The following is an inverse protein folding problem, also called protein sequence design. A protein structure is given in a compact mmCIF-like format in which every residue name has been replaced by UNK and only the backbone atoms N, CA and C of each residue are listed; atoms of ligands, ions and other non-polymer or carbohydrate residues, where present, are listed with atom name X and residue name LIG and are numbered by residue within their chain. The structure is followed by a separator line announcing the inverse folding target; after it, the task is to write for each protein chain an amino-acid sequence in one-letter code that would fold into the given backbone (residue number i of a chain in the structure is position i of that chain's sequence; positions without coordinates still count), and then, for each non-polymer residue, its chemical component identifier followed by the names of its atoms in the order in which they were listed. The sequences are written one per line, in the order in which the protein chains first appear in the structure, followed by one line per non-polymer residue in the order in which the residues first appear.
data_IF_508490716061
#
_entry.id   IF_508490716061
#
_cell.length_a   1.000
_cell.length_b   1.000
_cell.length_c   1.000
_cell.angle_alpha   90.00
_cell.angle_beta   90.00
_cell.angle_gamma   90.00
#
_symmetry.space_group_name_H-M   'P 1'
#
loop_
_entity.id
_entity.type
_entity.pdbx_description
1 polymer ?
#
# COMPACT_ATOMS: atom_id res chain seq x y z
N UNK A 1 -5.04 -31.42 0.37
CA UNK A 1 -4.59 -31.19 -0.94
C UNK A 1 -5.78 -31.68 -2.33
N UNK A 2 -6.43 -32.79 -2.07
CA UNK A 2 -7.28 -33.38 -3.03
C UNK A 2 -8.69 -32.86 -3.06
N UNK A 3 -9.07 -32.68 -1.58
CA UNK A 3 -10.59 -31.55 -1.10
C UNK A 3 -10.43 -30.19 -1.64
N UNK A 4 -9.63 -29.77 -0.94
CA UNK A 4 -8.59 -28.84 -1.11
C UNK A 4 -9.03 -27.76 -2.51
N UNK A 5 -8.09 -28.81 -3.77
CA UNK A 5 -8.02 -28.54 -4.91
C UNK A 5 -9.77 -28.56 -5.81
N UNK A 6 -10.40 -29.70 -5.13
CA UNK A 6 -12.02 -29.45 -5.40
C UNK A 6 -12.90 -28.52 -5.12
N UNK A 7 -12.49 -28.02 -3.97
CA UNK A 7 -12.97 -26.88 -3.26
C UNK A 7 -12.42 -24.89 -3.85
N UNK A 8 -11.43 -25.76 -4.46
CA UNK A 8 -10.81 -24.62 -5.34
C UNK A 8 -11.27 -24.26 -6.50
N UNK A 9 -12.03 -25.21 -7.13
CA UNK A 9 -12.51 -25.31 -8.21
C UNK A 9 -14.09 -25.31 -8.52
N UNK A 10 -14.86 -25.73 -7.26
CA UNK A 10 -15.88 -25.34 -7.09
C UNK A 10 -16.51 -23.70 -7.09
N UNK A 11 -15.00 -23.12 -6.25
CA UNK A 11 -14.90 -21.70 -6.34
C UNK A 11 -14.91 -21.41 -7.78
N UNK A 12 -15.75 -20.68 -7.94
CA UNK A 12 -15.49 -19.98 -9.68
C UNK A 12 -14.31 -19.31 -9.76
N UNK A 13 -13.30 -19.51 -10.76
CA UNK A 13 -12.60 -18.43 -11.83
C UNK A 13 -12.64 -17.17 -10.34
N UNK A 14 -11.71 -17.13 -9.65
CA UNK A 14 -11.63 -15.64 -9.02
C UNK A 14 -10.21 -14.82 -9.61
N UNK A 15 -9.70 -13.80 -8.45
CA UNK A 15 -8.27 -12.96 -9.38
C UNK A 15 -7.30 -14.09 -9.09
N UNK A 16 -7.65 -15.57 -8.24
CA UNK A 16 -6.19 -16.18 -7.56
C UNK A 16 -5.94 -17.28 -8.62
N UNK A 17 -7.22 -17.47 -9.70
CA UNK A 17 -6.55 -19.13 -10.58
C UNK A 17 -7.45 -18.60 -11.67
N UNK A 18 -6.58 -19.40 -12.20
CA UNK A 18 -7.27 -19.57 -13.91
C UNK A 18 -7.21 -21.07 -14.18
N UNK A 19 -7.67 -21.31 -15.23
CA UNK A 19 -7.94 -22.56 -15.87
C UNK A 19 -7.81 -22.62 -17.21
N UNK A 20 -7.00 -23.22 -17.66
CA UNK A 20 -6.76 -23.72 -19.32
C UNK A 20 -6.93 -25.36 -19.76
N UNK A 21 -7.48 -25.29 -20.90
CA UNK A 21 -7.64 -26.74 -21.52
C UNK A 21 -6.48 -27.43 -21.74
N UNK A 22 -5.68 -26.49 -22.67
CA UNK A 22 -4.49 -27.21 -22.58
C UNK A 22 -4.30 -28.17 -23.73
N UNK A 23 -5.48 -28.93 -24.72
CA UNK A 23 -5.62 -29.87 -25.34
C UNK A 23 -4.23 -30.43 -26.95
N UNK A 24 -3.80 -28.91 -27.35
CA UNK A 24 -2.78 -28.90 -27.89
C UNK A 24 -1.50 -28.37 -28.29
N UNK A 25 -1.26 -27.99 -26.93
CA UNK A 25 0.01 -27.25 -26.63
C UNK A 25 -0.41 -26.09 -25.36
N UNK A 26 0.92 -25.35 -24.93
CA UNK A 26 0.57 -24.32 -24.10
C UNK A 26 0.18 -23.31 -24.56
N UNK A 27 -1.00 -22.82 -23.94
CA UNK A 27 -1.77 -21.72 -24.53
C UNK A 27 -0.94 -20.38 -24.81
N UNK A 28 -1.08 -19.73 -25.61
CA UNK A 28 -0.41 -18.30 -26.10
C UNK A 28 -0.53 -17.39 -24.22
N UNK A 29 -2.17 -17.58 -24.27
CA UNK A 29 -2.76 -16.65 -23.24
C UNK A 29 -2.08 -16.89 -21.76
N UNK A 30 -1.30 -17.89 -21.41
CA UNK A 30 -0.87 -18.47 -20.30
C UNK A 30 0.18 -17.28 -20.12
N UNK A 31 0.83 -16.74 -20.66
CA UNK A 31 1.66 -15.77 -20.89
C UNK A 31 1.57 -14.98 -20.08
N UNK A 32 0.75 -13.75 -20.75
CA UNK A 32 -0.28 -12.94 -20.21
C UNK A 32 -0.96 -13.17 -18.82
N UNK A 33 -1.12 -14.33 -18.38
CA UNK A 33 -1.76 -14.73 -16.58
C UNK A 33 -0.06 -14.71 -16.15
N UNK A 34 1.17 -15.22 -16.35
CA UNK A 34 1.80 -15.17 -15.67
C UNK A 34 2.52 -13.99 -15.40
N UNK A 35 2.21 -13.12 -16.31
CA UNK A 35 3.15 -11.29 -16.53
C UNK A 35 2.03 -10.76 -14.98
N UNK A 36 0.77 -11.12 -15.33
CA UNK A 36 -0.29 -10.70 -14.62
C UNK A 36 -0.68 -11.14 -12.68
N UNK A 37 -0.16 -12.62 -12.72
CA UNK A 37 -0.30 -12.70 -11.29
C UNK A 37 1.32 -12.52 -10.86
N UNK A 38 2.42 -12.48 -11.19
CA UNK A 38 3.43 -11.47 -11.22
C UNK A 38 3.46 -10.42 -10.87
N UNK A 39 2.64 -9.68 -11.48
CA UNK A 39 2.63 -8.11 -11.29
C UNK A 39 1.15 -8.25 -10.27
N UNK A 40 0.93 -8.82 -9.84
CA UNK A 40 -0.70 -8.27 -8.48
C UNK A 40 0.03 -9.23 -7.58
N UNK A 41 -1.52 -10.25 -6.66
CA UNK A 41 -0.90 -11.25 -5.64
C UNK A 41 -0.61 -12.38 -5.64
N UNK A 42 0.44 -12.78 -7.10
CA UNK A 42 0.19 -14.18 -7.42
C UNK A 42 -0.98 -14.90 -7.43
N UNK A 43 -1.14 -16.16 -7.84
CA UNK A 43 -1.95 -16.94 -8.73
C UNK A 43 -1.82 -18.21 -8.92
N UNK A 44 -2.40 -18.96 -9.17
CA UNK A 44 -2.34 -20.57 -9.61
C UNK A 44 -2.72 -20.48 -11.44
N UNK A 45 -2.63 -21.35 -12.17
CA UNK A 45 -2.54 -22.15 -13.01
C UNK A 45 -2.60 -22.96 -13.51
N UNK A 46 -4.03 -23.77 -13.58
CA UNK A 46 -4.52 -25.39 -13.67
C UNK A 46 -4.52 -25.72 -15.53
N UNK A 47 -3.61 -26.88 -15.91
CA UNK A 47 -3.71 -27.18 -17.36
C UNK A 47 -4.66 -28.50 -17.74
N UNK A 48 -5.49 -28.81 -18.58
CA UNK A 48 -5.76 -29.87 -18.47
C UNK A 48 -7.10 -29.76 -17.77
N UNK A 49 -7.56 -28.38 -17.31
CA UNK A 49 -9.01 -28.36 -17.38
C UNK A 49 -9.84 -27.46 -18.06
N UNK A 50 -10.64 -28.07 -18.47
CA UNK A 50 -11.61 -27.49 -19.61
C UNK A 50 -12.88 -26.39 -18.98
N UNK A 51 -12.92 -24.74 -18.97
CA UNK A 51 -13.98 -23.77 -18.65
C UNK A 51 -15.63 -23.73 -19.21
N UNK A 52 -16.52 -24.05 -19.01
CA UNK A 52 -17.46 -23.78 -19.15
C UNK A 52 -18.00 -22.91 -18.34
N UNK A 53 -19.43 -22.06 -18.79
CA UNK A 53 -20.05 -20.68 -18.27
C UNK A 53 -20.19 -20.55 -16.56
N UNK A 54 -20.78 -21.52 -16.13
CA UNK A 54 -20.99 -22.12 -14.53
C UNK A 54 -20.09 -23.39 -13.81
N UNK A 55 -19.11 -23.89 -14.73
CA UNK A 55 -18.44 -25.13 -14.21
C UNK A 55 -17.36 -25.22 -14.97
N UNK A 56 -16.70 -26.21 -14.46
CA UNK A 56 -15.06 -27.15 -14.82
C UNK A 56 -15.18 -28.38 -14.84
N UNK A 57 -14.59 -28.79 -15.93
CA UNK A 57 -14.57 -30.30 -16.46
C UNK A 57 -13.21 -30.33 -16.31
N UNK A 58 -12.57 -31.45 -15.53
CA UNK A 58 -11.43 -32.15 -15.74
C UNK A 58 -11.21 -33.09 -16.74
N UNK A 59 -10.49 -32.46 -17.76
CA UNK A 59 -10.44 -33.47 -19.34
C UNK A 59 -8.74 -34.31 -18.98
N UNK A 60 -8.15 -33.38 -18.24
CA UNK A 60 -6.38 -34.55 -17.57
C UNK A 60 -5.96 -34.29 -18.37
N UNK A 61 -4.51 -34.70 -18.93
CA UNK A 61 -3.60 -34.53 -19.27
C UNK A 61 -2.70 -35.77 -19.55
N UNK A 62 -2.00 -36.33 -20.67
CA UNK A 62 -1.23 -37.47 -20.34
C UNK A 62 -0.02 -37.43 -20.25
N UNK A 63 0.80 -38.20 -19.51
CA UNK A 63 2.14 -38.42 -19.20
C UNK A 63 3.09 -37.56 -20.10
N UNK A 64 3.02 -37.94 -21.63
CA UNK A 64 3.83 -37.27 -22.60
C UNK A 64 3.42 -35.83 -22.52
N UNK A 65 1.95 -35.23 -22.50
CA UNK A 65 1.43 -33.94 -22.40
C UNK A 65 2.12 -33.26 -21.60
N UNK A 66 2.11 -33.72 -20.10
CA UNK A 66 2.96 -33.24 -18.92
C UNK A 66 4.02 -32.95 -19.09
N UNK A 67 4.66 -34.16 -19.14
CA UNK A 67 6.47 -34.19 -19.37
C UNK A 67 6.76 -32.87 -20.32
N UNK A 68 5.69 -33.03 -21.65
CA UNK A 68 6.27 -32.01 -22.81
C UNK A 68 6.26 -30.23 -22.53
N UNK A 69 4.86 -30.13 -21.50
CA UNK A 69 4.13 -28.75 -21.21
C UNK A 69 5.16 -28.50 -20.12
N UNK A 70 5.86 -29.37 -19.31
CA UNK A 70 6.62 -28.72 -18.51
C UNK A 70 8.03 -28.35 -18.95
N UNK A 71 8.47 -29.20 -19.88
CA UNK A 71 10.09 -28.56 -20.70
C UNK A 71 9.57 -27.78 -21.74
N UNK A 72 8.43 -27.24 -21.90
CA UNK A 72 7.86 -26.18 -23.16
C UNK A 72 7.73 -24.82 -22.21
N UNK A 73 7.40 -25.36 -21.05
CA UNK A 73 7.06 -23.86 -20.07
C UNK A 73 8.23 -23.44 -19.47
N UNK A 74 9.31 -23.80 -18.85
CA UNK A 74 10.68 -23.89 -18.33
C UNK A 74 11.13 -23.36 -19.57
N UNK A 75 10.98 -23.75 -20.95
CA UNK A 75 11.81 -23.15 -22.09
C UNK A 75 11.46 -21.99 -22.22
N UNK A 76 10.33 -21.31 -22.12
CA UNK A 76 9.74 -20.46 -22.22
C UNK A 76 10.06 -19.46 -21.83
N UNK A 77 9.71 -19.72 -19.70
CA UNK A 77 9.67 -18.88 -18.56
C UNK A 77 11.47 -18.32 -18.67
N UNK A 78 12.01 -19.20 -19.11
CA UNK A 78 13.82 -18.64 -19.09
C UNK A 78 13.97 -17.94 -20.43
N UNK A 79 13.64 -17.64 -21.21
CA UNK A 79 13.69 -17.00 -23.08
C UNK A 79 13.41 -15.35 -22.39
N UNK A 80 14.21 -14.52 -22.27
CA UNK A 80 13.90 -13.32 -21.73
C UNK A 80 13.74 -12.34 -23.03
N UNK A 81 13.68 -12.83 -24.33
CA UNK A 81 12.61 -12.45 -25.47
C UNK A 81 11.25 -12.98 -25.15
N UNK A 82 10.85 -13.27 -24.60
CA UNK A 82 9.30 -13.90 -24.33
C UNK A 82 8.53 -13.57 -22.87
N UNK A 83 9.95 -13.57 -21.89
CA UNK A 83 9.13 -13.40 -20.79
C UNK A 83 10.30 -12.62 -20.01
N UNK A 84 10.30 -11.87 -19.71
CA UNK A 84 11.15 -10.27 -18.90
C UNK A 84 12.37 -11.35 -18.01
N UNK A 85 11.52 -11.88 -16.87
CA UNK A 85 11.94 -12.72 -15.75
C UNK A 85 11.13 -13.91 -15.20
N UNK A 86 12.24 -14.61 -15.08
CA UNK A 86 11.12 -15.73 -14.55
C UNK A 86 11.49 -15.86 -12.83
N UNK A 87 10.45 -16.09 -12.29
CA UNK A 87 10.45 -15.90 -10.84
C UNK A 87 10.02 -16.86 -9.88
N UNK A 88 9.95 -17.87 -10.90
CA UNK A 88 9.95 -19.33 -10.16
C UNK A 88 10.38 -20.71 -9.85
N UNK A 89 10.35 -20.91 -8.67
CA UNK A 89 11.12 -22.67 -8.43
C UNK A 89 10.66 -23.71 -8.93
N UNK A 90 11.63 -24.60 -8.98
CA UNK A 90 10.97 -25.93 -9.71
C UNK A 90 9.98 -26.53 -8.56
N UNK A 91 9.51 -26.25 -7.88
CA UNK A 91 8.32 -27.01 -6.86
C UNK A 91 7.33 -26.06 -7.52
N UNK A 92 7.06 -24.98 -8.16
CA UNK A 92 6.08 -24.20 -8.66
C UNK A 92 5.59 -24.68 -9.89
N UNK A 93 6.05 -25.99 -10.53
CA UNK A 93 5.27 -26.25 -11.85
C UNK A 93 5.20 -28.03 -11.50
N UNK A 94 4.19 -28.56 -11.03
CA UNK A 94 4.22 -30.06 -10.82
C UNK A 94 2.92 -30.75 -11.31
N UNK A 95 3.10 -31.75 -11.56
CA UNK A 95 1.26 -32.57 -11.98
C UNK A 95 0.60 -32.67 -10.47
N UNK A 96 -0.38 -32.61 -11.02
CA UNK A 96 -1.31 -33.28 -9.83
C UNK A 96 -2.51 -34.16 -9.95
N UNK A 97 -3.00 -35.18 -9.57
CA UNK A 97 -4.22 -36.20 -10.23
C UNK A 97 -5.84 -35.38 -9.18
N UNK A 98 -6.73 -35.11 -10.24
CA UNK A 98 -7.78 -34.89 -9.53
C UNK A 98 -8.66 -35.98 -10.41
N UNK A 99 -9.30 -36.47 -9.60
CA UNK A 99 -11.10 -37.20 -10.16
C UNK A 99 -10.41 -38.64 -11.09
N UNK A 100 -8.93 -38.87 -10.71
CA UNK A 100 -8.13 -39.58 -11.47
C UNK A 100 -7.50 -39.24 -12.85
N UNK A 101 -7.39 -38.36 -13.43
CA UNK A 101 -6.87 -37.51 -14.09
C UNK A 101 -5.72 -36.20 -13.97
N UNK A 102 -4.66 -36.46 -14.28
CA UNK A 102 -3.93 -36.38 -14.15
C UNK A 102 -3.85 -34.32 -15.12
N UNK A 103 -3.45 -33.57 -14.03
CA UNK A 103 -3.54 -32.33 -14.51
C UNK A 103 -2.37 -31.69 -14.34
N UNK A 104 -1.81 -30.26 -14.92
CA UNK A 104 -0.05 -29.73 -14.24
C UNK A 104 -0.94 -28.66 -13.71
N UNK A 105 -0.04 -28.21 -12.80
CA UNK A 105 -0.26 -27.30 -11.42
C UNK A 105 0.60 -26.51 -11.90
N UNK A 106 0.65 -24.66 -11.90
CA UNK A 106 1.59 -23.66 -12.26
C UNK A 106 1.20 -22.98 -10.89
N UNK A 107 1.88 -22.69 -9.84
CA UNK A 107 1.76 -21.77 -8.91
C UNK A 107 2.78 -20.72 -9.52
N UNK A 108 2.38 -19.76 -9.30
CA UNK A 108 3.06 -17.90 -9.60
C UNK A 108 3.45 -17.18 -8.74
N UNK A 109 4.58 -16.67 -7.82
CA UNK A 109 4.16 -15.73 -6.61
C UNK A 109 3.60 -14.29 -7.42
N UNK A 110 3.37 -13.79 -6.35
CA UNK A 110 3.64 -11.95 -6.84
C UNK A 110 5.29 -12.12 -6.55
N UNK A 111 5.40 -10.84 -7.74
CA UNK A 111 7.05 -10.75 -7.70
C UNK A 111 7.33 -10.06 -6.13
N UNK A 112 8.58 -10.02 -6.38
CA UNK A 112 8.96 -9.02 -5.34
C UNK A 112 9.05 -7.15 -6.32
N UNK A 113 9.35 -6.16 -5.61
CA UNK A 113 9.21 -4.68 -6.14
C UNK A 113 10.47 -4.65 -6.92
N UNK A 114 11.55 -5.51 -6.82
CA UNK A 114 12.75 -5.17 -7.53
C UNK A 114 12.80 -6.25 -8.89
N UNK A 115 11.79 -7.16 -8.87
CA UNK A 115 11.61 -8.22 -10.20
C UNK A 115 10.13 -7.13 -11.48
N UNK A 116 9.69 -6.84 -10.63
CA UNK A 116 8.34 -6.03 -11.06
C UNK A 116 9.12 -4.27 -12.03
N UNK A 117 8.30 -4.55 -13.85
CA UNK A 117 7.29 -5.28 -14.06
C UNK A 117 7.99 -6.57 -14.66
N UNK A 118 7.09 -7.34 -14.42
CA UNK A 118 6.97 -8.53 -15.42
C UNK A 118 6.12 -8.52 -16.64
N UNK A 119 7.25 -9.03 -17.46
CA UNK A 119 6.31 -8.91 -18.73
C UNK A 119 6.69 -9.62 -19.89
N UNK A 120 5.75 -9.57 -20.78
CA UNK A 120 6.40 -10.35 -21.90
C UNK A 120 6.08 -10.28 -23.19
N UNK A 121 7.22 -10.69 -24.05
CA UNK A 121 7.92 -9.88 -25.10
C UNK A 121 9.11 -8.96 -24.82
N UNK A 122 9.36 -8.17 -25.35
CA UNK A 122 10.57 -7.15 -25.27
C UNK A 122 10.55 -5.97 -25.17
N UNK A 123 8.80 -5.31 -24.93
CA UNK A 123 8.82 -4.04 -24.85
C UNK A 123 7.99 -3.99 -23.53
N UNK A 124 8.03 -3.50 -22.21
CA UNK A 124 7.35 -3.56 -21.04
C UNK A 124 6.38 -2.65 -20.98
N UNK A 125 5.91 -1.78 -21.94
CA UNK A 125 4.75 -1.04 -22.29
C UNK A 125 3.97 -1.28 -22.91
N UNK A 126 3.70 -2.73 -23.31
CA UNK A 126 3.10 -3.55 -24.21
C UNK A 126 2.77 -5.01 -24.13
N UNK A 127 3.27 -5.60 -22.76
CA UNK A 127 3.66 -6.80 -22.48
C UNK A 127 3.57 -6.64 -20.74
N UNK A 128 3.03 -5.98 -20.13
CA UNK A 128 2.65 -6.15 -18.83
C UNK A 128 1.41 -6.05 -18.44
N UNK A 129 0.96 -6.96 -17.77
CA UNK A 129 0.01 -7.29 -17.13
C UNK A 129 -0.62 -7.46 -16.08
N UNK A 130 -1.84 -7.50 -15.70
CA UNK A 130 -2.25 -6.98 -13.88
C UNK A 130 -3.66 -7.96 -13.88
N UNK A 131 -3.80 -8.28 -12.73
CA UNK A 131 -5.14 -9.54 -12.86
C UNK A 131 -6.17 -8.66 -11.80
N UNK A 132 -7.09 -8.55 -12.45
CA UNK A 132 -7.95 -7.51 -12.30
C UNK A 132 -9.76 -8.64 -12.19
N UNK A 133 -9.96 -9.16 -11.01
CA UNK A 133 -11.14 -9.69 -11.22
C UNK A 133 -10.54 -11.54 -11.68
N UNK A 134 -11.61 -11.52 -12.49
CA UNK A 134 -11.19 -12.88 -13.44
C UNK A 134 -9.86 -12.37 -14.58
N UNK A 135 -9.78 -11.14 -15.24
CA UNK A 135 -9.22 -10.57 -16.23
C UNK A 135 -8.42 -10.20 -16.00
N UNK A 136 -7.00 -10.66 -16.99
CA UNK A 136 -5.50 -10.31 -17.48
C UNK A 136 -5.97 -9.04 -18.22
N UNK A 137 -5.54 -7.82 -17.69
CA UNK A 137 -5.66 -6.36 -18.27
C UNK A 137 -4.06 -5.86 -18.70
N UNK A 138 -3.68 -4.84 -19.79
CA UNK A 138 -2.48 -4.62 -20.20
C UNK A 138 -2.16 -3.43 -18.88
N UNK A 139 -1.17 -3.01 -18.23
CA UNK A 139 -1.05 -2.18 -17.71
C UNK A 139 -1.20 -0.67 -18.67
N UNK A 140 -1.44 0.43 -18.09
CA UNK A 140 -1.41 1.53 -18.49
C UNK A 140 0.50 1.79 -18.55
N UNK A 141 0.89 2.84 -19.31
CA UNK A 141 2.37 3.33 -19.21
C UNK A 141 2.44 3.77 -17.61
N UNK A 142 1.77 4.64 -17.18
CA UNK A 142 2.09 5.45 -16.28
C UNK A 142 2.32 4.19 -14.95
N UNK A 143 1.36 2.97 -14.89
CA UNK A 143 1.53 2.19 -14.30
C UNK A 143 2.93 1.05 -14.40
N UNK A 144 3.37 1.12 -15.92
CA UNK A 144 4.54 0.55 -16.10
C UNK A 144 5.61 1.61 -15.32
N UNK A 145 5.80 2.59 -15.87
CA UNK A 145 6.45 3.89 -15.49
C UNK A 145 6.60 3.33 -13.42
N UNK A 146 5.78 3.42 -13.00
CA UNK A 146 5.16 3.04 -11.37
C UNK A 146 6.08 2.02 -11.08
N UNK A 147 5.99 0.96 -11.62
CA UNK A 147 6.63 -0.44 -10.97
C UNK A 147 8.36 0.00 -11.63
N UNK A 148 8.63 0.47 -12.32
CA UNK A 148 10.12 0.79 -12.29
C UNK A 148 10.88 1.79 -11.49
N UNK A 149 9.82 2.86 -11.18
CA UNK A 149 10.20 4.02 -9.88
C UNK A 149 10.25 3.13 -8.94
N UNK A 150 9.53 1.92 -8.71
CA UNK A 150 9.83 1.35 -7.01
C UNK A 150 10.74 0.16 -6.95
N UNK A 151 11.82 -0.24 -7.83
CA UNK A 151 12.68 -0.97 -8.47
C UNK A 151 13.67 -0.11 -7.39
N UNK A 152 14.18 1.17 -7.03
CA UNK A 152 15.17 1.93 -6.59
C UNK A 152 15.08 1.54 -5.33
N UNK A 153 16.44 1.47 -4.68
CA UNK A 153 16.23 0.86 -3.61
C UNK A 153 16.73 2.55 -3.15
N UNK A 154 16.39 2.55 -1.53
CA UNK A 154 16.55 3.74 -0.92
C UNK A 154 15.73 4.92 -0.80
N UNK A 155 14.40 4.40 -1.76
CA UNK A 155 13.41 5.28 -1.62
C UNK A 155 13.31 6.50 -3.06
N UNK A 156 12.21 6.95 -3.41
CA UNK A 156 12.08 7.65 -4.44
C UNK A 156 12.34 9.10 -3.43
N UNK A 157 12.31 9.79 -2.76
CA UNK A 157 12.37 10.53 -2.03
C UNK A 157 13.90 11.18 -1.74
N UNK A 158 14.77 10.33 -2.05
CA UNK A 158 16.36 10.52 -2.10
C UNK A 158 16.46 11.39 -2.87
N UNK A 159 16.46 11.42 -3.76
CA UNK A 159 17.27 12.19 -5.26
C UNK A 159 17.26 14.05 -4.80
N UNK A 160 18.11 14.40 -5.08
CA UNK A 160 18.22 15.76 -5.15
C UNK A 160 18.01 16.70 -6.32
N UNK A 161 17.01 17.57 -6.02
CA UNK A 161 16.96 18.42 -7.12
C UNK A 161 18.17 19.43 -7.48
N UNK A 162 19.04 19.34 -8.13
CA UNK A 162 20.62 19.82 -8.76
C UNK A 162 19.67 21.08 -9.11
N UNK A 163 18.66 21.73 -9.46
CA UNK A 163 18.27 23.01 -10.27
C UNK A 163 17.62 23.75 -9.31
N UNK A 164 16.95 22.95 -7.91
CA UNK A 164 16.04 23.85 -7.39
C UNK A 164 17.13 24.41 -5.70
N UNK A 165 16.87 25.83 -5.33
CA UNK A 165 17.68 26.40 -4.17
C UNK A 165 17.14 26.18 -3.36
N UNK A 166 17.65 26.43 -1.85
CA UNK A 166 16.87 26.96 -0.51
C UNK A 166 15.71 27.76 -0.57
N UNK A 167 15.29 28.14 -1.44
CA UNK A 167 14.30 29.29 -0.97
C UNK A 167 13.10 28.18 -1.51
N UNK A 168 13.23 27.53 -1.87
CA UNK A 168 11.90 26.60 -2.54
C UNK A 168 11.05 25.75 -1.24
N UNK A 169 11.89 25.91 -0.30
CA UNK A 169 11.52 25.14 1.58
C UNK A 169 11.07 26.99 1.89
N UNK A 170 9.72 26.28 2.31
CA UNK A 170 8.89 27.21 3.82
C UNK A 170 10.22 27.50 5.23
N UNK A 171 10.09 28.55 4.99
CA UNK A 171 11.39 28.88 6.42
C UNK A 171 9.99 28.58 7.61
N UNK A 172 8.59 28.85 7.60
CA UNK A 172 7.81 29.67 9.01
C UNK A 172 7.55 27.70 8.96
N UNK A 173 7.15 26.82 8.04
CA UNK A 173 7.29 24.98 8.58
C UNK A 173 8.71 24.66 8.90
N UNK A 174 9.52 25.05 8.37
CA UNK A 174 11.12 24.90 9.45
C UNK A 174 11.26 25.02 10.72
N UNK A 175 10.61 26.50 10.92
CA UNK A 175 10.76 26.90 12.30
C UNK A 175 9.75 26.48 13.18
N UNK A 176 8.77 26.08 12.46
CA UNK A 176 7.59 25.25 13.52
C UNK A 176 7.76 23.78 13.65
N UNK A 177 8.78 23.31 12.48
CA UNK A 177 9.17 21.59 12.89
C UNK A 177 10.47 21.91 13.80
N UNK A 178 11.25 23.06 13.63
CA UNK A 178 12.45 22.62 14.67
C UNK A 178 11.98 23.08 16.17
N UNK A 179 10.91 23.95 16.20
CA UNK A 179 10.23 24.23 18.41
C UNK A 179 9.95 22.78 18.34
N UNK A 180 8.80 22.00 17.86
CA UNK A 180 8.38 20.78 17.61
C UNK A 180 9.65 19.72 18.24
N UNK A 181 10.46 19.80 17.50
CA UNK A 181 11.89 18.58 17.94
C UNK A 181 12.63 19.04 18.97
N UNK A 182 12.75 20.47 19.12
CA UNK A 182 13.11 21.25 20.62
C UNK A 182 12.71 20.64 21.71
N UNK A 183 11.46 21.09 21.83
CA UNK A 183 10.70 20.61 22.56
C UNK A 183 10.45 18.37 23.03
N UNK A 184 10.60 18.38 21.84
CA UNK A 184 10.61 16.53 22.23
C UNK A 184 12.08 16.01 22.54
N UNK A 185 12.64 16.60 21.97
CA UNK A 185 14.59 16.41 22.31
C UNK A 185 15.32 16.96 22.46
N UNK A 186 15.14 17.90 24.13
CA UNK A 186 15.36 18.73 25.49
C UNK A 186 17.15 18.57 25.39
N UNK A 187 18.41 19.44 25.28
CA UNK A 187 19.60 18.90 25.09
C UNK A 187 20.10 18.30 23.85
N UNK A 188 19.66 17.90 22.89
CA UNK A 188 20.03 17.31 21.59
C UNK A 188 20.79 17.92 20.74
N UNK A 189 21.99 17.26 20.79
CA UNK A 189 22.57 18.34 19.64
C UNK A 189 22.57 19.34 18.47
N UNK A 190 21.70 18.96 17.66
CA UNK A 190 21.33 19.32 16.37
C UNK A 190 20.33 20.46 16.82
N UNK A 191 19.94 20.22 18.28
CA UNK A 191 19.39 22.13 18.57
C UNK A 191 20.17 23.55 18.18
N UNK A 192 21.42 23.09 18.31
CA UNK A 192 22.26 23.82 18.15
C UNK A 192 22.85 24.38 16.58
N UNK A 193 22.32 23.73 15.86
CA UNK A 193 22.54 23.80 14.40
C UNK A 193 22.28 24.57 13.77
N UNK A 194 22.89 25.46 12.55
CA UNK A 194 22.27 26.30 11.84
C UNK A 194 21.30 25.62 11.05
N UNK A 195 20.27 26.18 10.35
CA UNK A 195 19.17 25.48 9.65
C UNK A 195 19.59 24.73 8.35
N UNK A 196 20.82 24.89 7.81
CA UNK A 196 20.88 24.06 6.95
C UNK A 196 21.96 22.92 6.81
N UNK A 197 22.68 23.03 8.36
CA UNK A 197 23.27 22.01 8.68
C UNK A 197 22.27 20.71 9.64
N UNK A 198 20.97 21.41 10.09
CA UNK A 198 20.26 20.79 10.64
C UNK A 198 19.01 20.10 9.77
N UNK A 199 18.90 20.85 8.68
CA UNK A 199 18.32 19.92 7.37
C UNK A 199 18.81 18.95 6.72
N UNK A 200 20.38 19.50 6.68
CA UNK A 200 20.95 18.12 6.16
C UNK A 200 21.04 16.79 6.74
N UNK A 201 20.93 16.92 8.06
CA UNK A 201 21.25 16.01 9.11
C UNK A 201 19.76 15.18 9.12
N UNK A 202 18.54 15.79 8.45
CA UNK A 202 17.22 15.27 8.35
C UNK A 202 17.47 14.69 7.06
N UNK A 203 17.74 14.80 6.23
CA UNK A 203 18.33 14.64 4.48
C UNK A 203 17.36 16.06 3.34
N UNK A 204 17.07 16.32 4.09
CA UNK A 204 15.98 17.43 3.65
C UNK A 204 16.52 18.08 2.30
N UNK A 205 17.54 18.49 2.49
CA UNK A 205 18.58 18.89 2.13
C UNK A 205 20.30 18.60 1.21
N UNK A 206 20.69 18.45 0.89
CA UNK A 206 22.17 18.08 0.49
C UNK A 206 23.03 18.77 -0.65
N UNK A 207 24.11 18.20 -0.99
CA UNK A 207 25.00 18.55 -1.72
C UNK A 207 24.40 18.17 -3.67
N UNK A 208 23.70 18.97 -4.26
CA UNK A 208 23.82 18.82 -5.69
C UNK A 208 25.26 18.75 -6.47
N UNK A 209 25.01 18.10 -7.76
CA UNK A 209 26.23 17.96 -8.61
C UNK A 209 27.41 19.28 -8.69
N UNK A 210 27.36 20.12 -8.46
CA UNK A 210 27.95 21.80 -8.46
C UNK A 210 28.49 22.07 -7.04
N UNK A 211 28.32 21.25 -5.77
CA UNK A 211 28.81 21.47 -4.71
C UNK A 211 27.95 22.28 -3.69
N UNK A 212 26.97 22.62 -4.19
CA UNK A 212 26.02 23.92 -3.82
C UNK A 212 24.71 22.91 -3.18
N UNK A 213 24.19 23.48 -1.93
CA UNK A 213 23.02 22.73 -1.47
C UNK A 213 21.59 22.98 -2.16
N UNK A 214 21.33 22.02 -2.21
CA UNK A 214 19.84 21.86 -2.87
C UNK A 214 18.74 21.22 -2.43
N UNK A 215 17.17 21.11 -2.20
CA UNK A 215 15.98 20.36 -1.78
C UNK A 215 16.74 18.81 -2.32
N UNK A 216 16.11 18.06 -1.52
CA UNK A 216 16.24 16.49 -2.04
C UNK A 216 14.44 16.90 -2.10
N UNK A 217 13.83 15.29 -2.89
CA UNK A 217 12.40 15.10 -3.24
C UNK A 217 12.09 15.13 -1.97
N UNK A 218 12.45 14.40 -0.24
CA UNK A 218 11.94 14.82 0.44
C UNK A 218 11.70 16.00 1.09
N UNK A 219 12.81 16.66 1.09
CA UNK A 219 12.78 18.08 1.93
C UNK A 219 11.94 19.22 1.03
N UNK A 220 11.48 19.00 -0.45
CA UNK A 220 10.64 20.10 -1.24
C UNK A 220 9.41 19.38 -0.96
N UNK A 221 8.92 17.95 -0.30
CA UNK A 221 7.71 17.30 -0.46
C UNK A 221 7.21 18.34 0.98
N UNK A 222 8.39 17.66 1.89
CA UNK A 222 8.20 18.23 3.68
C UNK A 222 8.13 19.61 3.84
N UNK A 223 9.08 20.38 3.27
CA UNK A 223 8.61 21.52 3.89
C UNK A 223 8.54 22.34 2.59
N UNK A 224 8.63 22.43 1.33
CA UNK A 224 8.34 23.28 -0.16
C UNK A 224 7.13 24.18 0.37
N UNK A 225 6.79 24.95 -0.42
CA UNK A 225 5.64 25.81 -0.88
C UNK A 225 4.75 24.59 -2.17
N UNK A 226 3.69 24.88 -2.37
CA UNK A 226 2.92 24.20 -3.42
C UNK A 226 3.29 24.07 -4.68
N UNK A 227 3.55 25.82 -5.02
CA UNK A 227 3.73 25.93 -6.14
C UNK A 227 5.14 25.49 -6.65
N UNK A 228 6.31 25.14 -5.52
CA UNK A 228 7.50 24.91 -5.70
C UNK A 228 7.02 23.24 -6.19
N UNK A 229 6.24 22.62 -5.30
CA UNK A 229 6.35 21.11 -5.14
C UNK A 229 5.99 20.75 -6.73
N UNK A 230 4.74 21.27 -7.26
CA UNK A 230 4.21 21.20 -8.37
C UNK A 230 5.49 21.25 -9.98
N UNK A 231 6.58 22.71 -9.80
CA UNK A 231 7.51 22.40 -10.59
C UNK A 231 8.21 20.61 -11.12
N UNK A 232 7.86 20.37 -9.58
CA UNK A 232 7.98 18.34 -10.08
C UNK A 232 7.39 17.89 -9.73
N UNK A 233 6.75 17.48 -9.46
CA UNK A 233 5.35 16.98 -9.38
C UNK A 233 3.84 17.62 -9.51
N UNK A 234 3.68 17.94 -10.89
CA UNK A 234 2.92 18.32 -11.71
C UNK A 234 0.98 17.99 -11.35
N UNK A 235 1.05 16.83 -10.49
CA UNK A 235 0.16 16.46 -9.67
C UNK A 235 -0.10 16.48 -8.52
N UNK A 236 0.60 16.99 -7.98
CA UNK A 236 0.30 16.92 -6.60
C UNK A 236 -0.75 17.69 -5.70
N UNK A 237 -1.37 16.93 -4.82
CA UNK A 237 -2.37 17.43 -4.45
C UNK A 237 -2.78 16.63 -2.55
N UNK A 238 -3.16 17.48 -2.06
CA UNK A 238 -3.28 16.96 -0.53
C UNK A 238 -4.95 17.13 -0.46
N UNK A 239 -5.77 16.87 -0.09
CA UNK A 239 -6.95 17.72 0.04
C UNK A 239 -7.39 16.93 1.84
N UNK A 240 -8.29 17.75 2.55
CA UNK A 240 -8.72 17.25 3.61
C UNK A 240 -10.03 18.06 4.00
N UNK A 241 -11.50 16.60 3.78
CA UNK A 241 -12.91 17.32 4.07
C UNK A 241 -13.79 16.25 4.58
N UNK A 242 -14.43 17.89 5.26
CA UNK A 242 -15.60 17.20 5.98
C UNK A 242 -16.48 17.11 5.31
N UNK A 243 -17.24 15.81 5.15
CA UNK A 243 -18.86 15.30 4.31
C UNK A 243 -19.51 16.09 5.02
N UNK A 244 -20.91 16.68 4.52
CA UNK A 244 -22.57 16.69 5.61
C UNK A 244 -23.00 14.98 5.14
N UNK A 245 -23.72 14.49 5.80
CA UNK A 245 -24.96 13.69 5.68
C UNK A 245 -26.28 14.42 5.14
N UNK A 246 -26.12 15.44 5.29
CA UNK A 246 -27.10 16.35 3.98
C UNK A 246 -26.56 16.50 2.46
N UNK A 247 -27.37 15.42 1.64
CA UNK A 247 -26.73 16.14 0.53
C UNK A 247 -26.91 17.10 -0.47
N UNK A 248 -27.67 17.93 -0.07
CA UNK A 248 -27.85 19.56 -0.32
C UNK A 248 -26.47 19.99 0.57
N UNK A 249 -25.53 20.06 1.21
CA UNK A 249 -24.20 20.68 1.66
C UNK A 249 -22.97 19.41 1.11
N UNK A 250 -22.67 20.17 0.28
CA UNK A 250 -21.32 19.64 -0.67
C UNK A 250 -20.35 18.85 0.30
N UNK A 251 -19.65 20.02 1.21
CA UNK A 251 -18.83 19.96 2.28
C UNK A 251 -18.73 20.69 3.65
N UNK A 252 -18.73 20.66 5.04
CA UNK A 252 -18.98 21.55 6.37
C UNK A 252 -17.91 22.07 5.89
N UNK A 253 -16.84 21.51 5.85
CA UNK A 253 -15.01 22.01 5.78
C UNK A 253 -14.20 21.27 4.73
N UNK A 254 -13.23 21.94 4.40
CA UNK A 254 -12.36 21.70 3.08
C UNK A 254 -11.00 22.45 3.05
N UNK A 255 -9.75 21.83 3.34
CA UNK A 255 -8.94 22.58 2.57
C UNK A 255 -7.81 21.49 2.08
N UNK A 256 -7.36 22.07 1.42
CA UNK A 256 -6.42 21.71 -0.03
C UNK A 256 -4.97 22.19 -0.34
N UNK A 257 -3.89 21.84 -0.90
CA UNK A 257 -3.20 22.44 -0.91
C UNK A 257 -2.66 23.42 -2.00
N UNK A 258 -3.84 23.38 -3.18
CA UNK A 258 -3.58 24.57 -4.15
C UNK A 258 -4.56 25.60 -3.55
N UNK A 259 -4.88 26.07 -1.94
CA UNK A 259 -5.58 27.00 -1.31
C UNK A 259 -5.03 28.37 -1.67
N UNK A 260 -3.33 28.60 -1.45
CA UNK A 260 -2.49 29.42 -1.73
C UNK A 260 -2.25 30.50 -0.63
N UNK A 261 -3.40 29.98 0.73
CA UNK A 261 -3.60 30.87 2.15
C UNK A 261 -2.29 29.92 3.38
N UNK A 262 -1.47 28.49 3.00
CA UNK A 262 -0.67 27.68 3.59
C UNK A 262 0.15 27.31 2.75
N UNK A 263 1.01 26.64 3.17
CA UNK A 263 2.37 26.05 2.39
C UNK A 263 2.33 24.97 1.21
N UNK A 264 0.99 24.49 1.85
CA UNK A 264 0.56 23.21 0.80
C UNK A 264 1.48 21.75 1.14
N UNK A 265 2.16 21.80 1.88
CA UNK A 265 3.47 20.95 2.36
C UNK A 265 3.23 19.85 3.13
N UNK A 266 3.29 18.32 3.24
CA UNK A 266 3.28 17.44 3.74
C UNK A 266 3.17 17.72 5.32
N UNK A 267 4.09 18.38 6.16
CA UNK A 267 3.99 18.71 7.44
C UNK A 267 3.16 19.75 8.07
N UNK A 268 2.60 20.66 7.21
CA UNK A 268 1.70 21.43 7.82
C UNK A 268 0.12 20.56 7.10
N UNK A 269 0.13 20.06 6.30
CA UNK A 269 -1.41 18.71 5.90
C UNK A 269 -1.41 18.24 7.22
N UNK A 270 -0.07 17.73 7.87
CA UNK A 270 -0.75 16.57 8.63
C UNK A 270 -1.33 17.40 10.02
N UNK A 271 -0.28 18.71 10.10
CA UNK A 271 -0.63 19.43 11.65
C UNK A 271 -2.62 19.92 11.03
N UNK A 272 -2.99 19.86 10.30
CA UNK A 272 -3.88 20.90 10.10
C UNK A 272 -5.08 19.72 9.71
N UNK A 273 -4.72 18.30 9.50
CA UNK A 273 -5.45 17.77 9.36
C UNK A 273 -5.96 16.87 10.71
N UNK A 274 -4.91 16.78 11.35
CA UNK A 274 -4.95 15.77 12.62
C UNK A 274 -5.53 16.82 14.13
N UNK A 275 -5.23 17.76 13.57
CA UNK A 275 -5.93 18.75 14.63
C UNK A 275 -7.35 18.76 14.66
N UNK A 276 -8.07 18.74 13.31
CA UNK A 276 -9.11 19.21 12.91
C UNK A 276 -10.32 17.69 13.33
N UNK A 277 -9.61 16.62 13.18
CA UNK A 277 -10.24 15.70 13.07
C UNK A 277 -10.16 15.40 15.02
N UNK A 278 -8.95 15.91 15.49
CA UNK A 278 -9.34 15.46 17.37
C UNK A 278 -10.14 16.42 17.95
N UNK A 279 -10.13 17.11 17.40
CA UNK A 279 -11.06 18.20 18.13
C UNK A 279 -12.96 17.81 18.28
N UNK A 280 -13.30 16.57 17.22
CA UNK A 280 -14.68 16.42 17.04
C UNK A 280 -14.38 15.23 17.49
N UNK A 281 -13.46 14.34 17.72
CA UNK A 281 -13.33 12.50 18.49
C UNK A 281 -13.34 12.74 19.95
N UNK A 282 -14.80 12.49 20.59
CA UNK A 282 -14.55 12.11 21.68
C UNK A 282 -14.51 10.66 21.65
N UNK A 283 -13.34 10.48 22.61
CA UNK A 283 -13.45 9.07 23.29
C UNK A 283 -13.67 8.82 24.61
N UNK A 284 -14.75 7.88 24.75
CA UNK A 284 -15.14 7.19 25.85
C UNK A 284 -14.18 7.17 26.48
N UNK A 285 -14.39 7.59 28.03
CA UNK A 285 -13.59 6.66 29.23
C UNK A 285 -13.83 5.26 29.56
N UNK A 286 -12.56 4.76 28.68
CA UNK A 286 -12.88 2.87 28.90
C UNK A 286 -11.95 2.79 30.15
N UNK A 287 -12.37 1.94 31.18
CA UNK A 287 -11.42 1.59 32.30
C UNK A 287 -10.70 0.36 32.05
N UNK A 288 -9.51 -0.32 31.72
CA UNK A 288 -9.55 -1.60 31.56
C UNK A 288 -9.57 -2.48 32.84
N UNK A 289 -9.74 -3.77 32.29
CA UNK A 289 -9.72 -4.83 34.16
C UNK A 289 -8.52 -4.89 34.59
N UNK A 290 -7.63 -4.44 34.21
CA UNK A 290 -6.24 -3.98 34.71
C UNK A 290 -5.73 -3.00 36.00
N UNK A 291 -7.02 -1.80 35.83
CA UNK A 291 -6.86 -0.84 36.40
C UNK A 291 -6.31 0.28 35.37
N UNK A 292 -5.81 0.29 34.71
CA UNK A 292 -5.06 1.42 33.54
C UNK A 292 -6.14 1.67 32.96
N UNK A 293 -6.36 3.07 32.63
CA UNK A 293 -6.57 4.36 31.88
C UNK A 293 -6.63 3.77 30.42
N UNK A 294 -7.34 3.88 29.62
CA UNK A 294 -6.76 3.99 28.14
C UNK A 294 -7.40 5.29 27.83
N UNK A 295 -6.40 5.95 27.65
CA UNK A 295 -6.65 7.29 27.33
C UNK A 295 -6.87 7.73 26.13
N UNK A 296 -7.27 9.04 25.70
CA UNK A 296 -7.85 9.44 24.35
C UNK A 296 -5.89 9.66 23.23
N UNK A 297 -5.34 9.80 24.38
CA UNK A 297 -3.76 9.30 23.17
C UNK A 297 -3.87 8.38 22.45
N UNK A 298 -4.35 7.39 22.94
CA UNK A 298 -3.71 6.16 22.11
C UNK A 298 -4.72 5.96 20.31
N UNK A 299 -5.96 6.50 20.22
CA UNK A 299 -6.73 6.83 19.38
C UNK A 299 -6.19 7.79 18.40
N UNK A 300 -5.69 9.18 19.27
CA UNK A 300 -4.86 9.93 18.48
C UNK A 300 -3.65 9.82 17.77
N UNK A 301 -3.23 8.96 18.34
CA UNK A 301 -1.77 8.49 18.38
C UNK A 301 -1.37 7.48 17.14
N UNK A 302 -2.77 6.92 16.77
CA UNK A 302 -3.32 5.89 16.00
C UNK A 302 -3.54 6.28 14.65
N UNK A 303 -4.66 7.54 14.79
CA UNK A 303 -4.84 8.44 13.33
C UNK A 303 -3.82 9.29 12.83
N UNK A 304 -3.01 9.97 13.67
CA UNK A 304 -1.73 10.39 13.63
C UNK A 304 -0.79 9.35 12.97
N UNK A 305 -0.41 8.36 13.17
CA UNK A 305 0.12 7.48 12.18
C UNK A 305 -0.55 6.71 11.34
N UNK A 306 -2.01 7.10 10.91
CA UNK A 306 -2.70 6.47 9.51
C UNK A 306 -2.14 7.69 8.88
N UNK A 307 -2.33 8.74 8.57
CA UNK A 307 -2.35 9.97 8.02
C UNK A 307 -0.50 10.15 7.70
N UNK A 308 0.30 10.23 8.72
CA UNK A 308 1.84 9.62 8.51
C UNK A 308 2.39 8.90 7.11
N UNK A 309 1.73 7.42 7.53
CA UNK A 309 1.44 6.42 6.87
C UNK A 309 1.34 6.94 5.39
N UNK A 310 -0.22 6.94 5.20
CA UNK A 310 -0.43 8.02 4.00
C UNK A 310 -0.15 8.76 3.31
N UNK A 311 0.81 9.50 4.26
CA UNK A 311 1.74 10.21 3.54
C UNK A 311 3.62 10.09 2.84
N UNK A 312 3.79 9.10 4.03
CA UNK A 312 5.03 8.23 3.58
C UNK A 312 5.10 7.21 2.73
N UNK A 313 4.42 7.00 2.21
CA UNK A 313 3.98 5.41 1.09
C UNK A 313 3.15 6.00 0.00
N UNK A 314 2.47 6.72 0.13
CA UNK A 314 1.96 7.98 -1.26
C UNK A 314 2.86 8.03 -2.45
N UNK A 315 2.80 7.78 -3.78
CA UNK A 315 3.38 7.74 -5.06
C UNK A 315 2.93 9.55 -5.47
N UNK A 316 3.98 10.04 -5.35
CA UNK A 316 3.43 11.76 -5.41
C UNK A 316 3.66 11.81 -7.52
N UNK A 317 3.94 10.73 -7.72
CA UNK A 317 4.02 10.65 -9.57
C UNK A 317 2.80 10.74 -9.89
N UNK A 318 1.72 9.98 -9.24
CA UNK A 318 0.41 9.87 -9.63
C UNK A 318 -0.38 10.86 -9.70
N UNK A 319 -1.23 10.77 -10.99
CA UNK A 319 -2.39 11.58 -10.88
C UNK A 319 -3.25 11.93 -9.71
N UNK A 320 -3.47 11.13 -8.91
CA UNK A 320 -4.50 11.51 -7.55
C UNK A 320 -3.55 11.68 -6.72
N UNK A 321 -3.92 12.91 -5.96
CA UNK A 321 -3.33 12.87 -4.62
C UNK A 321 -3.55 12.17 -3.43
N UNK A 322 -3.29 12.89 -1.98
CA UNK A 322 -3.90 12.32 -0.98
C UNK A 322 -4.73 12.62 -0.60
N UNK A 323 -5.76 12.07 -0.10
CA UNK A 323 -7.54 12.55 0.17
C UNK A 323 -7.77 12.09 1.86
N UNK A 324 -8.15 13.05 2.37
CA UNK A 324 -8.65 12.74 4.18
C UNK A 324 -10.05 12.86 4.00
N UNK A 325 -10.90 11.73 3.85
CA UNK A 325 -12.46 12.74 3.99
C UNK A 325 -12.99 12.24 5.47
N UNK A 326 -13.65 12.63 5.81
CA UNK A 326 -14.43 12.62 7.50
C UNK A 326 -15.65 12.74 6.94
N UNK A 327 -16.58 11.62 7.52
CA UNK A 327 -18.31 12.22 7.06
C UNK A 327 -18.91 11.39 8.01
N UNK A 328 -19.20 12.31 9.06
CA UNK A 328 -19.79 11.50 10.63
C UNK A 328 -19.02 10.91 11.24
N UNK A 329 -19.02 9.91 11.50
CA UNK A 329 -18.22 8.60 12.16
C UNK A 329 -17.13 8.50 11.31
N UNK A 330 -17.78 8.13 10.05
CA UNK A 330 -16.32 7.69 9.12
C UNK A 330 -15.11 8.39 8.51
N UNK A 331 -13.90 7.90 8.77
CA UNK A 331 -12.75 8.93 8.31
C UNK A 331 -12.05 7.77 7.56
N UNK A 332 -12.07 8.51 6.29
CA UNK A 332 -11.33 7.46 5.36
C UNK A 332 -10.04 8.38 4.55
N UNK A 333 -8.93 7.35 4.76
CA UNK A 333 -7.79 8.19 4.54
C UNK A 333 -7.37 7.75 3.11
N UNK A 334 -7.12 8.09 1.70
CA UNK A 334 -6.40 7.15 0.62
C UNK A 334 -5.38 8.15 -0.11
N UNK A 335 -4.38 6.92 -0.13
CA UNK A 335 -2.95 7.44 -1.02
C UNK A 335 -2.67 6.82 -2.04
N UNK A 336 -2.09 7.55 -2.95
CA UNK A 336 -1.95 6.96 -4.49
C UNK A 336 -0.83 5.95 -4.43
N UNK A 337 -0.07 4.74 -5.19
CA UNK A 337 0.47 3.87 -5.02
C UNK A 337 -0.38 2.30 -4.48
N UNK A 338 0.23 1.81 -4.66
CA UNK A 338 0.33 0.11 -4.22
C UNK A 338 1.21 -0.44 -2.90
N UNK A 339 0.47 -0.96 -1.97
CA UNK A 339 1.67 -1.64 -0.88
C UNK A 339 2.97 -2.49 -1.78
N UNK A 340 4.41 -2.25 -1.30
CA UNK A 340 5.28 -2.79 -1.87
C UNK A 340 5.71 -4.13 -1.02
N UNK A 341 4.78 -4.11 -0.18
CA UNK A 341 5.05 -5.55 0.64
C UNK A 341 3.62 -6.51 0.62
N UNK A 342 3.91 -7.82 0.67
CA UNK A 342 2.64 -8.77 0.54
C UNK A 342 1.60 -8.74 1.69
N UNK A 343 0.40 -8.45 1.79
CA UNK A 343 -0.43 -8.22 2.40
C UNK A 343 -0.62 -9.35 3.91
N UNK A 344 0.36 -10.64 3.40
CA UNK A 344 0.34 -11.30 5.01
C UNK A 344 1.34 -10.63 5.43
N UNK A 345 2.56 -10.25 4.83
CA UNK A 345 3.50 -9.02 5.78
C UNK A 345 3.00 -7.77 6.20
N UNK A 346 2.14 -7.33 5.77
CA UNK A 346 1.38 -6.22 6.30
C UNK A 346 0.37 -6.17 7.36
N UNK A 347 -0.08 -7.35 7.24
CA UNK A 347 -1.24 -7.48 8.54
C UNK A 347 -0.38 -8.23 10.12
N UNK A 348 1.24 -9.12 9.28
CA UNK A 348 1.91 -9.73 10.16
C UNK A 348 2.44 -8.41 10.59
N UNK A 349 3.09 -6.82 10.78
CA UNK A 349 3.54 -6.46 11.07
C UNK A 349 5.29 -6.76 11.50
N UNK A 350 5.89 -5.99 11.36
CA UNK A 350 7.57 -5.94 11.89
C UNK A 350 8.11 -5.24 10.49
N UNK A 351 7.37 -5.74 9.35
CA UNK A 351 7.89 -5.21 8.29
C UNK A 351 7.68 -3.90 7.80
N UNK A 352 8.56 -2.97 6.86
CA UNK A 352 7.90 -2.08 6.51
C UNK A 352 8.79 -1.52 5.21
N UNK A 353 8.84 -1.36 4.34
CA UNK A 353 8.73 -0.81 2.95
C UNK A 353 8.61 0.47 2.26
N UNK A 354 8.73 1.66 2.74
CA UNK A 354 7.96 3.05 2.56
C UNK A 354 8.64 3.38 1.45
N UNK A 355 7.76 3.73 0.61
CA UNK A 355 7.72 4.55 -0.70
C UNK A 355 9.34 5.90 -0.68
N UNK A 356 8.43 6.52 0.73
CA UNK A 356 9.38 8.49 0.70
C UNK A 356 9.83 7.45 2.75
N UNK A 357 11.37 6.72 2.37
CA UNK A 357 11.73 6.57 3.87
C UNK A 357 12.14 7.73 4.41
N UNK A 358 12.68 9.11 3.66
CA UNK A 358 12.93 10.04 4.59
C UNK A 358 12.43 10.87 5.26
N UNK A 359 10.76 11.57 4.51
CA UNK A 359 9.33 11.68 4.72
C UNK A 359 9.52 10.67 6.27
N UNK A 360 9.13 9.68 6.02
CA UNK A 360 8.41 8.81 7.27
C UNK A 360 9.68 8.98 8.67
N UNK A 361 10.94 8.76 7.96
CA UNK A 361 11.80 9.65 9.40
C UNK A 361 11.76 11.06 9.62
N UNK A 362 11.49 11.63 9.06
CA UNK A 362 11.18 13.32 9.55
C UNK A 362 9.71 13.31 10.36
N UNK A 363 9.08 12.40 10.13
CA UNK A 363 7.98 12.39 11.11
C UNK A 363 8.53 12.16 12.12
N UNK A 364 9.48 10.56 12.45
CA UNK A 364 9.41 10.05 13.10
C UNK A 364 10.29 10.84 14.20
N UNK A 365 11.10 12.13 13.83
CA UNK A 365 11.82 13.17 14.96
C UNK A 365 11.04 13.92 15.26
N UNK A 366 9.41 14.14 14.77
CA UNK A 366 8.37 14.94 15.55
C UNK A 366 7.49 13.85 16.77
N UNK A 367 7.57 12.53 16.60
CA UNK A 367 7.10 11.45 17.45
C UNK A 367 5.81 11.13 16.55
N UNK A 368 5.65 11.07 15.26
CA UNK A 368 4.65 10.91 14.61
C UNK A 368 5.25 9.59 13.69
N UNK A 369 4.68 8.55 13.11
CA UNK A 369 5.18 7.56 12.35
C UNK A 369 6.41 6.63 13.01
N UNK A 370 6.35 5.13 12.91
CA UNK A 370 7.24 4.33 14.14
C UNK A 370 8.31 3.76 13.05
N UNK A 371 8.91 3.55 12.42
CA UNK A 371 9.43 2.43 11.80
C UNK A 371 9.47 1.55 11.58
N UNK A 372 8.99 0.44 12.76
CA UNK A 372 9.42 -0.87 12.87
C UNK A 372 7.75 -1.67 12.68
N UNK A 373 7.17 -1.16 11.53
CA UNK A 373 6.10 -1.75 11.09
C UNK A 373 5.25 -2.18 11.70
N UNK A 374 5.06 -1.49 13.39
CA UNK A 374 4.29 -1.41 13.72
C UNK A 374 2.58 -0.37 13.92
N UNK A 375 2.96 0.52 12.86
CA UNK A 375 1.68 1.12 12.74
C UNK A 375 0.53 0.58 12.32
N UNK A 376 0.49 -0.17 11.71
CA UNK A 376 -0.94 -1.37 11.14
C UNK A 376 -1.66 -1.56 12.44
N UNK A 377 -0.38 -2.49 13.18
CA UNK A 377 -0.99 -3.14 14.70
C UNK A 377 -1.60 -1.91 15.95
N UNK A 378 -0.90 -1.06 16.17
CA UNK A 378 -1.45 0.51 16.58
C UNK A 378 -2.73 0.38 16.06
N UNK A 379 -3.03 0.85 15.03
CA UNK A 379 -4.44 1.52 14.51
C UNK A 379 -5.44 -0.08 14.96
N UNK A 380 -4.93 -1.29 14.67
CA UNK A 380 -5.73 -1.92 14.96
C UNK A 380 -6.04 -2.13 16.33
N UNK A 381 -5.14 -2.15 16.98
CA UNK A 381 -5.25 -2.66 18.70
C UNK A 381 -6.18 -1.14 19.10
N UNK A 382 -5.55 0.23 18.77
CA UNK A 382 -6.67 1.06 19.53
C UNK A 382 -8.12 1.31 18.93
N UNK A 383 -8.30 0.25 17.62
CA UNK A 383 -10.17 0.26 17.53
C UNK A 383 -10.34 -0.94 18.66
N UNK A 384 -9.94 -1.66 18.48
CA UNK A 384 -10.24 -2.77 19.37
C UNK A 384 -10.25 -2.64 20.72
N UNK A 385 -9.32 -2.11 21.34
CA UNK A 385 -9.52 -1.43 22.78
C UNK A 385 -10.81 -0.76 23.20
N UNK A 386 -11.13 0.02 22.01
CA UNK A 386 -12.10 1.19 22.10
C UNK A 386 -13.63 0.13 22.04
N UNK A 387 -13.50 -1.34 21.51
CA UNK A 387 -14.53 -1.58 20.52
C UNK A 387 -15.29 -1.44 20.10
N UNK A 388 -14.68 -0.93 18.87
CA UNK A 388 -14.98 -0.27 17.60
C UNK A 388 -15.27 -1.37 16.48
N UNK A 389 -15.54 -1.00 15.53
CA UNK A 389 -15.46 -1.50 14.49
C UNK A 389 -14.19 -1.62 13.74
N UNK A 390 -13.80 -2.86 13.15
CA UNK A 390 -12.42 -3.11 12.69
C UNK A 390 -11.93 -2.19 11.42
N UNK A 391 -10.75 -1.47 11.49
CA UNK A 391 -10.22 -0.69 10.33
C UNK A 391 -10.30 -1.83 9.04
N UNK A 392 -10.79 -1.35 7.62
CA UNK A 392 -10.82 -1.58 7.04
C UNK A 392 -9.90 -1.46 6.18
N UNK A 393 -8.74 -2.15 5.41
CA UNK A 393 -8.11 -1.84 4.17
C UNK A 393 -8.09 -1.93 2.49
N UNK A 394 -7.95 -0.92 1.46
CA UNK A 394 -8.70 -1.92 0.76
C UNK A 394 -7.45 -1.19 -0.32
N UNK A 395 -6.99 -2.49 -0.96
CA UNK A 395 -5.85 -2.06 -1.70
C UNK A 395 -5.96 -2.10 -3.12
N UNK A 396 -7.11 -1.69 -3.80
CA UNK A 396 -7.36 -1.84 -4.86
C UNK A 396 -6.15 -1.49 -5.87
N UNK A 397 -5.98 -2.04 -6.96
CA UNK A 397 -4.77 -2.54 -7.78
C UNK A 397 -5.56 -1.46 -9.20
N UNK A 398 -6.60 -1.92 -9.43
CA UNK A 398 -7.23 -0.96 -10.44
C UNK A 398 -7.18 0.64 -10.09
N UNK A 399 -7.41 1.13 -8.89
CA UNK A 399 -7.44 2.16 -8.61
C UNK A 399 -5.94 2.48 -8.22
N UNK A 400 -5.04 1.88 -8.40
CA UNK A 400 -3.80 2.13 -7.93
C UNK A 400 -3.52 2.99 -6.68
N UNK A 401 -4.45 2.48 -5.47
CA UNK A 401 -4.56 3.53 -4.50
C UNK A 401 -4.33 2.39 -3.50
N UNK A 402 -4.32 2.85 -1.73
CA UNK A 402 -4.48 2.02 -0.83
C UNK A 402 -5.71 3.25 -0.29
N UNK A 403 -6.27 2.37 0.63
CA UNK A 403 -7.46 3.20 1.32
C UNK A 403 -7.72 2.40 2.42
N UNK A 404 -7.86 3.02 4.02
CA UNK A 404 -7.91 2.94 4.90
C UNK A 404 -9.54 3.65 4.94
N UNK A 405 -10.53 2.87 5.78
CA UNK A 405 -11.29 3.18 6.29
C UNK A 405 -11.81 3.13 7.85
N UNK A 406 -11.83 3.90 8.77
CA UNK A 406 -12.17 4.07 10.01
C UNK A 406 -13.34 4.64 10.47
N UNK A 407 -14.05 3.58 10.89
CA UNK A 407 -15.59 4.14 11.86
C UNK A 407 -14.73 4.80 13.45
N UNK A 408 -15.02 5.38 13.99
CA UNK A 408 -15.05 6.24 15.16
C UNK A 408 -16.37 6.08 16.55
N UNK A 409 -16.27 5.77 17.52
CA UNK A 409 -17.66 5.88 18.28
C UNK A 409 -19.08 4.66 18.16
N UNK A 410 -18.53 3.75 16.86
CA UNK A 410 -19.16 2.49 16.61
C UNK A 410 -18.76 1.44 17.23
N UNK A 411 -19.27 0.68 18.64
CA UNK A 411 -19.77 0.02 19.36
C UNK A 411 -19.67 -1.58 18.55
N UNK A 412 -19.44 -2.33 18.47
CA UNK A 412 -19.54 -3.38 18.12
C UNK A 412 -19.65 -4.41 19.54
N UNK A 413 -21.23 -4.48 19.68
CA UNK A 413 -21.88 -5.66 20.48
C UNK A 413 -21.26 -6.84 20.08
N UNK A 414 -20.83 -7.22 20.77
CA UNK A 414 -20.28 -9.23 20.81
C UNK A 414 -21.56 -9.44 21.21
N UNK A 415 -22.21 -10.07 21.35
CA UNK A 415 -23.47 -10.79 21.88
C UNK A 415 -22.40 -11.55 23.35
N UNK A 416 -22.67 -11.57 24.09
CA UNK A 416 -21.91 -12.46 25.40
C UNK A 416 -22.56 -14.06 25.24
N UNK A 417 -22.03 -14.92 25.04
CA UNK A 417 -22.16 -15.88 24.70
C UNK A 417 -22.87 -16.75 26.71
N UNK A 418 -23.83 -15.60 26.96
CA UNK A 418 -24.29 -16.26 28.43
C UNK A 418 -24.35 -18.08 28.59
N UNK A 419 -23.08 -18.22 29.18
CA UNK A 419 -22.73 -19.86 29.52
C UNK A 419 -23.87 -19.84 30.60
N UNK A 420 -25.02 -20.15 30.39
CA UNK A 420 -25.83 -20.48 31.63
C UNK A 420 -25.42 -21.61 31.86
N UNK A 421 -24.79 -22.06 33.21
CA UNK A 421 -24.21 -23.42 33.94
C UNK A 421 -25.72 -23.59 34.25
N UNK A 422 -25.95 -24.83 34.30
CA UNK A 422 -26.96 -25.62 34.81
C UNK A 422 -26.89 -25.49 36.33
N UNK A 423 -27.60 -24.61 37.40
CA UNK A 423 -27.33 -24.90 38.63
C UNK A 423 -27.66 -26.26 38.99
N UNK A 424 -26.59 -26.38 40.16
CA UNK A 424 -26.89 -28.29 40.48
C UNK A 424 -27.70 -28.26 41.80
N UNK A 425 -29.45 -27.95 41.67
CA UNK A 425 -30.49 -28.79 42.87
C UNK A 425 -31.71 -29.15 41.98
N UNK A 426 -31.16 -30.42 42.51
CA UNK A 426 -32.37 -31.09 43.20
C UNK A 426 -32.24 -32.53 42.92
#
# INVERSE_FOLDING_TARGET
MKQEILNQLELKENHEYECKLAANGLPVSIWETYSSFANTDGGTMFLGIKEHRDSFTVEGLSEKQVIKYQKDFWSIVNDRHKVSKNILLNHHVYPVVVEGKTILRIDVPAADRHDKPVYIGVDPMKGTYRRDYEGDFLCSEEAVRAMFADQRDGGTDTEVLDNMALDALNTDTIKGYRIVFEQLHQGHPWNLLENDEFLMKLRAVAKNNKGELSPTIAGLLFFGDAYRITEVFPNYFLDYREESEDKSVRWLFRTHSDEGDWSGNLYDFYYKVINRIDDDIAVPFVNRKDGYRVDRVDVHAALGEAVANALAHSNYYERRGVVVVKKGKEITISNPGTIRITKEEFYAGGNSDPRNPNILKMFGFVNVGERAGSGVDKIMTAWKEQNWKKPEFDFSVRADRVTLKLEVGQVVYIPCLLYTSPSPRD
#
